data_IF_172226892245
#
_entry.id   IF_172226892245
#
_cell.length_a   1.000
_cell.length_b   1.000
_cell.length_c   1.000
_cell.angle_alpha   90.00
_cell.angle_beta   90.00
_cell.angle_gamma   90.00
#
_symmetry.space_group_name_H-M   'P 1'
#
loop_
_entity.id
_entity.type
_entity.pdbx_description
1 polymer ?
#
# COMPACT_ATOMS: atom_id res chain seq x y z
N UNK A 1 -12.32 6.27 11.22
CA UNK A 1 -13.05 7.52 11.19
C UNK A 1 -11.48 8.72 10.78
N UNK A 2 -11.85 8.93 9.80
CA UNK A 2 -10.47 9.37 9.27
C UNK A 2 -9.95 10.97 9.59
N UNK A 3 -8.74 11.03 10.20
CA UNK A 3 -8.38 11.33 10.75
C UNK A 3 -7.64 13.22 10.03
N UNK A 4 -8.49 13.93 9.93
CA UNK A 4 -7.92 15.10 9.22
C UNK A 4 -7.29 16.30 9.83
N UNK A 5 -6.25 16.69 8.82
CA UNK A 5 -5.19 18.46 9.88
C UNK A 5 -4.53 18.85 8.97
N UNK A 6 -3.84 20.04 9.56
CA UNK A 6 -3.17 21.14 8.86
C UNK A 6 -1.72 20.56 9.25
N UNK A 7 -1.53 20.03 10.01
CA UNK A 7 -0.29 19.58 10.31
C UNK A 7 -0.11 17.88 10.14
N UNK A 8 0.77 17.12 9.50
CA UNK A 8 1.35 16.30 9.26
C UNK A 8 1.26 15.09 10.87
N UNK A 9 0.68 13.86 10.68
CA UNK A 9 1.12 13.13 11.49
C UNK A 9 2.03 12.62 11.78
N UNK A 10 2.53 12.80 13.08
CA UNK A 10 4.04 11.87 13.59
C UNK A 10 4.00 10.92 12.94
N UNK A 11 5.09 10.76 12.18
CA UNK A 11 5.72 9.66 11.53
C UNK A 11 7.00 9.89 10.49
N UNK A 12 7.33 8.61 9.97
CA UNK A 12 8.38 8.68 9.24
C UNK A 12 8.33 8.53 7.69
N UNK A 13 8.50 8.87 6.45
CA UNK A 13 8.53 8.10 5.56
C UNK A 13 9.58 7.49 5.69
N UNK A 14 9.64 5.83 4.65
CA UNK A 14 10.91 5.30 4.75
C UNK A 14 11.74 5.69 3.70
N UNK A 15 12.72 5.61 3.69
CA UNK A 15 14.08 6.23 2.89
C UNK A 15 14.08 5.87 2.28
N UNK A 16 12.99 5.42 1.03
CA UNK A 16 13.40 5.34 -0.08
C UNK A 16 11.85 5.11 -1.31
N UNK A 17 10.57 5.41 -0.18
CA UNK A 17 9.32 5.66 -0.55
C UNK A 17 9.53 6.54 -1.72
N UNK A 18 8.58 5.89 -2.85
CA UNK A 18 8.19 7.00 -4.18
C UNK A 18 6.33 7.58 -3.38
N UNK A 19 6.58 8.79 -3.48
CA UNK A 19 5.43 9.04 -3.21
C UNK A 19 4.36 8.90 -4.62
N UNK A 20 3.24 8.51 -4.52
CA UNK A 20 2.38 8.13 -6.21
C UNK A 20 1.22 9.85 -5.44
N UNK A 21 0.84 10.15 -6.78
CA UNK A 21 -0.28 11.34 -6.98
C UNK A 21 -1.67 10.46 -7.57
N UNK A 22 -2.43 10.41 -6.79
CA UNK A 22 -3.41 9.69 -6.93
C UNK A 22 -4.76 10.92 -6.85
N UNK A 23 -5.80 10.97 -7.20
CA UNK A 23 -6.63 11.95 -6.71
C UNK A 23 -6.69 13.26 -6.21
N UNK A 24 -5.81 14.24 -6.92
CA UNK A 24 -5.60 14.75 -6.27
C UNK A 24 -4.93 14.80 -5.18
N UNK A 25 -3.74 14.22 -4.73
CA UNK A 25 -3.53 14.20 -3.76
C UNK A 25 -1.88 12.92 -3.54
N UNK A 26 -1.10 13.32 -2.54
CA UNK A 26 0.30 12.72 -2.66
C UNK A 26 0.11 11.61 -1.84
N UNK A 27 0.32 10.38 -2.16
CA UNK A 27 0.59 9.35 -0.90
C UNK A 27 1.68 8.17 -0.62
N UNK A 28 2.36 7.90 0.23
CA UNK A 28 3.08 6.92 0.90
C UNK A 28 2.95 6.29 1.64
N UNK A 29 3.84 4.95 2.37
CA UNK A 29 3.00 4.43 3.56
C UNK A 29 4.72 4.85 4.39
N UNK A 30 4.11 4.83 5.33
CA UNK A 30 4.51 6.14 6.87
C UNK A 30 4.51 4.99 8.05
N UNK A 31 5.63 4.79 8.83
CA UNK A 31 5.90 3.97 9.63
C UNK A 31 5.40 4.99 11.07
N UNK A 32 4.67 4.93 11.94
CA UNK A 32 4.50 5.31 13.44
C UNK A 32 4.95 4.53 14.48
N UNK A 33 5.56 5.14 15.49
CA UNK A 33 5.89 4.07 16.68
C UNK A 33 4.50 4.44 17.60
N UNK A 34 3.77 3.40 18.01
CA UNK A 34 3.10 4.02 19.17
C UNK A 34 3.52 3.83 20.50
N UNK A 35 3.97 2.61 20.57
CA UNK A 35 4.90 1.88 22.21
C UNK A 35 6.47 1.29 21.69
N UNK A 36 6.98 1.53 23.14
CA UNK A 36 8.70 1.05 22.60
C UNK A 36 8.54 -0.32 21.68
N UNK A 37 7.68 -0.83 21.57
CA UNK A 37 7.23 -2.44 20.62
C UNK A 37 6.19 -2.97 20.04
N UNK A 38 5.59 -1.25 19.75
CA UNK A 38 4.54 -1.26 18.82
C UNK A 38 4.93 -0.18 17.82
N UNK A 39 5.11 -0.55 16.36
CA UNK A 39 5.03 0.22 15.34
C UNK A 39 3.56 0.00 14.48
N UNK A 40 2.82 0.99 13.74
CA UNK A 40 2.34 1.15 12.86
C UNK A 40 2.25 1.43 11.55
N UNK A 41 1.73 0.95 10.57
CA UNK A 41 1.94 0.90 9.17
C UNK A 41 0.64 1.71 8.84
N UNK A 42 0.83 2.95 7.82
CA UNK A 42 -0.46 3.39 7.65
C UNK A 42 -0.12 4.01 6.35
N UNK A 43 -0.77 4.52 5.18
CA UNK A 43 -0.67 5.70 4.08
C UNK A 43 -0.90 6.94 4.30
N UNK A 44 0.05 7.56 4.64
CA UNK A 44 -0.29 9.42 4.74
C UNK A 44 -0.78 9.71 3.31
N UNK A 45 -1.51 10.72 3.52
CA UNK A 45 -2.16 11.63 1.88
C UNK A 45 -2.16 12.93 2.66
N UNK A 46 -1.08 13.29 1.84
CA UNK A 46 -1.55 15.17 1.79
C UNK A 46 -2.30 15.49 0.58
N UNK A 47 -3.46 15.77 0.92
CA UNK A 47 -4.17 16.46 -0.08
C UNK A 47 -4.02 17.85 -0.71
N UNK A 48 -3.43 18.01 -1.93
CA UNK A 48 -3.28 19.50 -2.72
C UNK A 48 -4.23 20.10 -2.52
N UNK A 49 -5.06 19.96 -2.86
CA UNK A 49 -6.16 20.73 -2.83
C UNK A 49 -7.01 21.76 -1.78
N UNK A 50 -6.98 21.28 -0.48
CA UNK A 50 -6.82 21.78 0.97
C UNK A 50 -6.08 21.82 1.80
N UNK A 51 -4.53 21.51 0.87
CA UNK A 51 -2.97 21.63 1.54
C UNK A 51 -3.92 20.54 3.41
N UNK A 52 -4.20 19.81 3.23
CA UNK A 52 -4.38 18.89 4.26
C UNK A 52 -3.88 17.72 4.66
N UNK A 53 -3.57 17.07 5.37
CA UNK A 53 -2.73 15.84 5.56
C UNK A 53 -3.75 14.55 6.41
N UNK A 54 -3.95 13.66 5.88
CA UNK A 54 -4.86 12.44 6.34
C UNK A 54 -4.70 11.33 6.22
N UNK A 55 -4.92 9.98 7.18
CA UNK A 55 -4.83 8.99 7.62
C UNK A 55 -5.60 8.31 6.55
N UNK A 56 -5.11 7.00 5.69
CA UNK A 56 -5.79 6.28 5.16
C UNK A 56 -4.92 4.75 6.16
N UNK A 57 -6.07 3.65 6.06
CA UNK A 57 -5.25 2.40 7.15
C UNK A 57 -4.99 1.45 5.93
N UNK A 58 -3.71 0.69 5.76
CA UNK A 58 -3.38 -0.55 5.26
C UNK A 58 -4.90 -1.38 5.20
N UNK A 59 -4.35 -2.49 4.02
CA UNK A 59 -4.94 -3.42 4.43
C UNK A 59 -5.08 -4.87 5.27
N UNK A 60 -5.96 -5.67 6.04
CA UNK A 60 -5.92 -6.37 7.10
C UNK A 60 -4.32 -7.69 6.70
N UNK A 61 -3.02 -7.18 7.23
CA UNK A 61 -2.44 -8.26 6.83
C UNK A 61 -2.72 -9.67 8.01
N UNK A 62 -2.06 -10.32 7.38
CA UNK A 62 -1.80 -12.03 7.81
C UNK A 62 -0.44 -11.91 8.55
N UNK A 63 0.18 -13.07 8.88
CA UNK A 63 0.98 -12.90 9.64
C UNK A 63 2.16 -13.43 8.66
N UNK A 64 1.83 -13.64 7.37
CA UNK A 64 2.29 -14.37 6.20
C UNK A 64 2.77 -12.64 5.48
N UNK A 65 2.36 -11.82 5.93
CA UNK A 65 2.59 -10.60 5.67
C UNK A 65 3.40 -9.97 6.34
N UNK A 66 3.93 -9.91 7.58
CA UNK A 66 4.01 -9.27 8.64
C UNK A 66 5.95 -9.28 8.64
N UNK A 67 6.74 -9.71 8.16
CA UNK A 67 7.99 -9.70 8.13
C UNK A 67 8.95 -8.69 7.89
N UNK A 68 8.63 -8.37 6.65
CA UNK A 68 9.69 -7.08 6.36
C UNK A 68 9.02 -5.83 5.21
N UNK A 69 7.52 -6.27 5.38
CA UNK A 69 6.52 -5.19 4.56
C UNK A 69 7.43 -3.76 3.88
N UNK A 70 8.69 -3.57 2.92
CA UNK A 70 8.47 -2.50 2.15
C UNK A 70 7.36 -1.94 1.18
N UNK A 71 6.28 -1.16 2.24
CA UNK A 71 5.19 -0.97 1.09
C UNK A 71 5.35 -0.12 -0.40
N UNK A 72 5.00 -0.52 -1.32
CA UNK A 72 4.80 0.60 -2.46
C UNK A 72 3.47 0.77 -2.58
N UNK A 73 3.05 2.04 -3.43
CA UNK A 73 1.79 2.68 -3.40
C UNK A 73 2.09 2.55 -5.19
N UNK A 74 1.03 2.57 -5.60
CA UNK A 74 0.77 3.17 -7.39
C UNK A 74 -0.32 3.04 -7.46
N UNK A 75 -0.86 4.38 -8.80
CA UNK A 75 -1.56 4.29 -9.19
C UNK A 75 -1.86 3.31 -9.84
N UNK A 76 -3.45 2.21 -10.11
CA UNK A 76 -3.78 1.30 -11.20
C UNK A 76 -5.32 1.53 -11.12
N UNK A 77 -5.07 2.00 -12.96
CA UNK A 77 -6.83 2.22 -13.26
C UNK A 77 -7.31 3.68 -12.26
N UNK A 78 -8.27 3.14 -11.79
CA UNK A 78 -9.31 4.32 -11.13
C UNK A 78 -9.10 3.83 -9.98
N UNK A 79 -8.01 3.65 -9.44
CA UNK A 79 -7.77 2.94 -7.97
C UNK A 79 -6.26 2.97 -7.47
N UNK A 80 -5.93 2.69 -5.91
CA UNK A 80 -4.27 2.99 -5.42
C UNK A 80 -4.40 1.14 -4.90
N UNK A 81 -3.52 1.21 -5.51
CA UNK A 81 -2.52 0.14 -5.18
C UNK A 81 -1.24 -0.26 -4.49
N UNK A 82 -1.36 -1.60 -4.05
CA UNK A 82 -0.35 -1.03 -2.63
C UNK A 82 0.22 -2.65 -2.87
N UNK A 83 1.81 -2.17 -3.09
CA UNK A 83 2.93 -3.70 -3.33
C UNK A 83 3.24 -3.89 -1.98
N UNK A 84 3.22 -5.09 -1.49
CA UNK A 84 3.42 -5.33 -0.25
C UNK A 84 5.15 -7.05 -0.66
N UNK A 85 6.03 -6.25 -0.70
CA UNK A 85 7.27 -7.40 -0.37
C UNK A 85 6.62 -8.59 0.92
N UNK A 86 6.73 -9.56 0.91
CA UNK A 86 6.52 -10.87 1.89
C UNK A 86 8.04 -11.60 1.20
N UNK A 87 8.36 -12.64 2.19
CA UNK A 87 9.68 -13.71 2.22
C UNK A 87 9.52 -14.04 1.09
N UNK A 88 8.65 -14.48 0.27
CA UNK A 88 8.66 -15.24 -0.90
C UNK A 88 8.33 -15.07 -2.14
N UNK A 89 7.69 -13.39 -2.28
CA UNK A 89 6.99 -13.05 -2.90
C UNK A 89 6.67 -11.38 -3.05
N UNK A 90 5.24 -11.16 -3.70
CA UNK A 90 5.25 -9.62 -3.69
C UNK A 90 3.67 -9.96 -3.49
N UNK A 91 2.79 -9.09 -2.59
CA UNK A 91 1.35 -9.21 -2.88
C UNK A 91 0.87 -8.12 -2.94
N UNK A 92 0.14 -8.19 -3.83
CA UNK A 92 -0.59 -6.60 -4.69
C UNK A 92 -2.35 -6.46 -4.14
N UNK A 93 -2.18 -5.38 -3.39
CA UNK A 93 -3.61 -5.22 -3.21
C UNK A 93 -4.35 -4.18 -4.00
N UNK A 94 -5.53 -3.87 -4.47
CA UNK A 94 -6.24 -2.64 -5.10
C UNK A 94 -7.35 -2.18 -4.06
N UNK A 95 -7.16 -1.03 -3.21
CA UNK A 95 -8.41 -0.41 -3.06
C UNK A 95 -9.66 0.04 -4.07
N UNK A 96 -10.48 -0.74 -3.79
CA UNK A 96 -11.90 -0.61 -4.89
C UNK A 96 -12.70 0.71 -4.52
N UNK A 97 -12.48 1.18 -2.98
CA UNK A 97 -13.26 2.17 -3.40
C UNK A 97 -12.38 3.20 -2.28
N UNK A 98 -11.99 4.29 -2.74
CA UNK A 98 -10.87 5.19 -2.09
C UNK A 98 -11.36 6.00 -0.60
N UNK A 99 -10.31 5.81 -0.40
CA UNK A 99 -10.53 6.01 1.59
C UNK A 99 -10.84 4.69 2.15
N UNK A 100 -11.71 4.05 1.60
CA UNK A 100 -12.36 3.11 2.58
C UNK A 100 -11.50 1.71 2.98
N UNK A 101 -10.90 1.64 4.15
CA UNK A 101 -10.13 0.34 5.28
C UNK A 101 -10.37 -1.24 3.97
N UNK A 102 -11.75 -1.48 4.25
CA UNK A 102 -12.67 -2.69 3.86
C UNK A 102 -12.70 -3.22 2.33
N UNK A 103 -12.56 -1.51 2.16
CA UNK A 103 -12.45 -2.51 0.20
C UNK A 103 -10.72 -2.62 -0.46
N UNK A 104 -9.95 -2.57 0.22
CA UNK A 104 -8.48 -3.18 -0.13
C UNK A 104 -9.01 -5.16 -0.45
N UNK A 105 -8.72 -5.30 -1.43
CA UNK A 105 -8.86 -6.83 -2.41
C UNK A 105 -7.26 -6.94 -2.25
N UNK A 106 -7.37 -8.22 -2.11
CA UNK A 106 -5.98 -8.66 -2.93
C UNK A 106 -5.93 -9.16 -4.05
N UNK A 107 -5.36 -9.07 -4.82
CA UNK A 107 -5.84 -9.78 -6.34
C UNK A 107 -4.76 -10.10 -6.60
N UNK A 108 -3.14 -10.53 -6.48
CA UNK A 108 -2.70 -11.59 -7.07
C UNK A 108 -1.74 -11.31 -6.03
N UNK A 109 -0.94 -12.43 -6.04
CA UNK A 109 0.64 -12.77 -5.11
C UNK A 109 1.73 -13.08 -6.17
N UNK A 110 2.51 -12.55 -6.59
CA UNK A 110 3.38 -13.11 -7.49
C UNK A 110 4.64 -13.50 -6.43
N UNK A 111 4.57 -14.91 -6.37
CA UNK A 111 5.69 -15.76 -6.09
C UNK A 111 7.13 -15.65 -6.68
N UNK A 112 7.86 -15.33 -6.02
CA UNK A 112 9.48 -14.98 -6.97
C UNK A 112 10.36 -16.13 -6.69
N UNK A 113 9.80 -16.58 -7.88
CA UNK A 113 10.64 -18.34 -8.11
C UNK A 113 12.48 -18.19 -7.65
N UNK A 114 12.78 -19.01 -6.41
CA UNK A 114 13.73 -19.27 -5.77
C UNK A 114 13.54 -18.92 -4.17
N UNK A 115 12.65 -18.99 -3.57
CA UNK A 115 12.13 -19.75 -2.66
C UNK A 115 11.07 -19.71 -2.44
N UNK A 116 10.95 -21.21 -2.16
CA UNK A 116 10.46 -22.17 -1.78
C UNK A 116 8.24 -22.05 -1.79
N UNK A 117 8.13 -22.75 -2.52
CA UNK A 117 6.59 -23.50 -3.18
C UNK A 117 5.60 -23.06 -2.84
N UNK A 118 4.32 -23.09 -3.42
CA UNK A 118 2.69 -22.76 -3.38
C UNK A 118 2.57 -21.22 -2.88
N UNK A 119 2.61 -20.58 -4.21
CA UNK A 119 1.69 -19.96 -4.75
C UNK A 119 0.66 -20.20 -5.91
N UNK A 120 -0.60 -20.52 -5.77
CA UNK A 120 -1.08 -20.95 -7.51
C UNK A 120 -1.35 -19.70 -7.85
N UNK A 121 -1.00 -20.20 -9.46
CA UNK A 121 -0.98 -19.36 -10.02
C UNK A 121 -2.41 -18.29 -10.06
N UNK A 122 -1.85 -17.12 -10.55
CA UNK A 122 -3.49 -15.75 -9.96
C UNK A 122 -4.03 -16.35 -11.50
N UNK A 123 -5.40 -16.64 -11.26
CA UNK A 123 -6.48 -16.64 -12.17
C UNK A 123 -6.74 -15.35 -12.89
N UNK A 124 -6.34 -15.47 -14.32
CA UNK A 124 -6.62 -14.50 -15.21
C UNK A 124 -6.07 -13.55 -15.57
N UNK A 125 -4.52 -13.79 -15.42
CA UNK A 125 -3.37 -12.76 -15.87
C UNK A 125 -3.07 -12.39 -16.96
N UNK A 126 -3.62 -13.53 -18.05
CA UNK A 126 -3.23 -13.16 -19.36
C UNK A 126 -3.21 -11.99 -20.59
N UNK A 127 -4.12 -11.09 -20.20
CA UNK A 127 -4.55 -9.94 -20.98
C UNK A 127 -4.14 -8.33 -20.43
N UNK A 128 -3.37 -7.76 -19.47
CA UNK A 128 -2.95 -6.86 -19.29
C UNK A 128 -1.11 -6.43 -18.48
N UNK A 129 -0.51 -7.21 -19.10
CA UNK A 129 1.02 -7.03 -19.03
C UNK A 129 2.09 -5.76 -20.22
N UNK A 130 0.84 -5.42 -20.72
CA UNK A 130 1.39 -3.86 -21.54
C UNK A 130 1.21 -2.26 -21.25
N UNK A 131 0.82 -1.96 -19.74
CA UNK A 131 1.15 -0.83 -19.13
C UNK A 131 1.35 -0.66 -17.76
N UNK A 132 2.78 -0.58 -18.07
CA UNK A 132 3.82 0.19 -17.11
C UNK A 132 5.34 0.74 -17.27
N UNK A 133 4.56 1.34 -18.63
CA UNK A 133 5.50 2.24 -18.51
C UNK A 133 4.79 3.71 -19.17
N UNK A 134 4.97 4.14 -18.56
CA UNK A 134 4.69 5.90 -19.34
C UNK A 134 4.62 6.54 -17.99
#
# INVERSE_FOLDING_TARGET
MEKVTALAPIGAARRQERQTFFNGALHWVTVRRLSDKELINFIMVLDLGDEVFHEIALPKLSEEDDYLAQGSLSAYGNSLALFLEIKHGLNIWVMKEYGVESSWTKVCTYAVPGFGYYAAPPRGLAEKFFILRA
#
